data_IF_531623007114
#
_entry.id   IF_531623007114
#
_cell.length_a   1.000
_cell.length_b   1.000
_cell.length_c   1.000
_cell.angle_alpha   90.00
_cell.angle_beta   90.00
_cell.angle_gamma   90.00
#
_symmetry.space_group_name_H-M   'P 1'
#
loop_
_entity.id
_entity.type
_entity.pdbx_description
1 polymer ?
#
# COMPACT_ATOMS: atom_id res chain seq x y z
N UNK A 1 -15.50 -11.48 -23.26
CA UNK A 1 -14.34 -11.26 -21.77
C UNK A 1 -14.26 -9.77 -21.76
N UNK A 2 -14.01 -8.94 -22.24
CA UNK A 2 -13.41 -7.80 -20.66
C UNK A 2 -15.32 -7.22 -20.28
N UNK A 3 -16.45 -7.51 -20.33
CA UNK A 3 -17.48 -7.52 -20.02
C UNK A 3 -17.84 -8.58 -19.17
N UNK A 4 -17.41 -9.88 -18.75
CA UNK A 4 -17.09 -10.87 -17.83
C UNK A 4 -15.99 -10.01 -16.79
N UNK A 5 -15.07 -9.89 -17.40
CA UNK A 5 -14.16 -9.91 -16.31
C UNK A 5 -13.80 -8.27 -15.32
N UNK A 6 -14.98 -7.53 -15.75
CA UNK A 6 -15.37 -6.20 -15.10
C UNK A 6 -16.55 -6.29 -14.39
N UNK A 7 -17.39 -7.64 -15.00
CA UNK A 7 -18.58 -7.92 -14.35
C UNK A 7 -19.90 -6.61 -14.27
N UNK A 8 -19.83 -6.19 -15.62
CA UNK A 8 -20.29 -4.99 -16.39
C UNK A 8 -21.29 -5.71 -17.45
N UNK A 9 -22.01 -7.11 -17.42
CA UNK A 9 -22.90 -7.66 -18.29
C UNK A 9 -24.57 -6.77 -18.12
N UNK A 10 -24.68 -7.33 -17.15
CA UNK A 10 -26.19 -6.45 -16.64
C UNK A 10 -26.44 -4.93 -16.80
N UNK A 11 -25.66 -4.22 -16.60
CA UNK A 11 -25.10 -3.03 -17.06
C UNK A 11 -25.01 -2.19 -17.99
N UNK A 12 -24.59 -3.20 -19.07
CA UNK A 12 -23.74 -2.66 -20.69
C UNK A 12 -25.49 -2.07 -21.35
N UNK A 13 -25.99 -2.06 -20.82
CA UNK A 13 -27.46 -1.50 -22.01
C UNK A 13 -28.01 0.06 -20.68
N UNK A 14 -27.48 -0.35 -19.53
CA UNK A 14 -27.92 0.85 -18.66
C UNK A 14 -27.78 2.31 -18.81
N UNK A 15 -28.03 3.79 -19.70
CA UNK A 15 -27.72 4.67 -19.53
C UNK A 15 -26.96 5.60 -18.54
N UNK A 16 -25.69 5.99 -18.83
CA UNK A 16 -24.26 6.07 -17.82
C UNK A 16 -25.08 6.91 -16.84
N UNK A 17 -25.28 8.05 -16.98
CA UNK A 17 -26.17 8.95 -16.06
C UNK A 17 -27.01 7.96 -14.64
N UNK A 18 -27.44 6.52 -15.00
CA UNK A 18 -28.08 5.83 -13.75
C UNK A 18 -26.99 4.74 -13.24
N UNK A 19 -25.76 5.03 -13.80
CA UNK A 19 -24.72 3.89 -12.91
C UNK A 19 -24.34 4.65 -11.81
N UNK A 20 -23.86 3.79 -11.04
CA UNK A 20 -22.91 4.40 -9.63
C UNK A 20 -21.73 4.42 -10.40
N UNK A 21 -21.25 5.05 -9.13
CA UNK A 21 -19.52 5.40 -9.65
C UNK A 21 -18.58 4.39 -10.10
N UNK A 22 -18.92 3.32 -9.26
CA UNK A 22 -18.32 2.22 -9.63
C UNK A 22 -18.67 0.90 -10.39
N UNK A 23 -20.02 1.34 -11.34
CA UNK A 23 -19.99 0.85 -12.23
C UNK A 23 -19.87 1.88 -13.52
N UNK A 24 -19.65 2.69 -13.27
CA UNK A 24 -19.35 3.51 -14.56
C UNK A 24 -18.21 3.49 -14.45
N UNK A 25 -17.21 3.57 -13.64
CA UNK A 25 -15.64 3.50 -13.62
C UNK A 25 -15.58 2.14 -14.53
N UNK A 26 -16.12 0.66 -13.88
CA UNK A 26 -15.35 -0.41 -14.71
C UNK A 26 -16.31 -0.30 -16.19
N UNK A 27 -16.99 0.56 -16.22
CA UNK A 27 -17.86 0.08 -18.08
C UNK A 27 -16.76 1.47 -18.90
N UNK A 28 -15.93 2.50 -18.04
CA UNK A 28 -14.80 3.33 -18.99
C UNK A 28 -13.42 2.73 -18.83
N UNK A 29 -13.30 1.70 -17.69
CA UNK A 29 -12.02 1.09 -18.08
C UNK A 29 -11.96 0.03 -19.24
N UNK A 30 -13.56 -0.44 -19.30
CA UNK A 30 -13.55 -1.18 -20.69
C UNK A 30 -13.58 -0.70 -21.82
N UNK A 31 -14.34 0.56 -22.21
CA UNK A 31 -14.18 1.38 -23.25
C UNK A 31 -13.03 1.53 -23.18
N UNK A 32 -11.43 1.72 -22.35
CA UNK A 32 -10.54 2.28 -22.68
C UNK A 32 -9.61 0.97 -23.47
N UNK A 33 -9.84 -0.17 -22.87
CA UNK A 33 -9.29 -1.48 -23.69
C UNK A 33 -10.00 -1.65 -24.83
N UNK A 34 -11.23 -1.61 -25.79
CA UNK A 34 -12.04 -1.93 -26.57
C UNK A 34 -11.08 -2.12 -28.07
N UNK A 35 -9.66 -1.38 -27.91
CA UNK A 35 -9.16 -0.97 -29.57
C UNK A 35 -7.68 -1.58 -29.05
N UNK A 36 -7.84 -2.38 -27.92
CA UNK A 36 -6.79 -2.99 -27.23
C UNK A 36 -5.05 -2.54 -27.43
N UNK A 37 -5.16 -1.04 -26.78
CA UNK A 37 -4.21 -0.37 -26.72
C UNK A 37 -2.73 -1.14 -26.34
N UNK A 38 -1.61 -0.57 -26.57
CA UNK A 38 -0.31 -1.07 -26.47
C UNK A 38 0.23 -0.02 -24.70
N UNK A 39 -0.35 1.09 -25.06
CA UNK A 39 -0.16 1.94 -23.26
C UNK A 39 -1.37 2.35 -23.19
N UNK A 40 -1.26 2.06 -21.73
CA UNK A 40 -3.08 2.81 -21.43
C UNK A 40 -2.79 3.58 -20.14
N UNK A 41 -3.40 5.04 -19.71
CA UNK A 41 -3.29 5.76 -18.66
C UNK A 41 -4.55 5.46 -17.89
N UNK A 42 -4.39 5.08 -16.78
CA UNK A 42 -5.35 4.77 -15.33
C UNK A 42 -5.34 5.87 -14.74
N UNK A 43 -6.03 6.98 -14.26
CA UNK A 43 -6.26 8.39 -13.35
C UNK A 43 -7.21 7.94 -12.26
N UNK A 44 -6.20 7.49 -10.92
CA UNK A 44 -6.86 6.53 -10.05
C UNK A 44 -7.91 5.68 -10.53
N UNK A 45 -8.02 4.75 -10.92
CA UNK A 45 -8.88 3.56 -11.37
C UNK A 45 -9.85 2.92 -10.26
N UNK A 46 -9.65 2.92 -8.75
CA UNK A 46 -10.12 2.45 -8.03
C UNK A 46 -11.09 3.52 -6.90
N UNK A 47 -10.57 4.85 -7.42
CA UNK A 47 -10.84 5.86 -6.32
C UNK A 47 -12.58 5.63 -6.46
N UNK A 48 -13.36 5.72 -4.62
CA UNK A 48 -14.61 5.71 -4.54
C UNK A 48 -15.37 4.05 -5.01
N UNK A 49 -14.20 3.17 -5.33
CA UNK A 49 -15.03 2.38 -5.49
C UNK A 49 -15.16 0.92 -3.74
N UNK A 50 -16.05 0.39 -3.87
CA UNK A 50 -16.41 -0.68 -3.03
C UNK A 50 -15.19 -1.50 -3.10
N UNK A 51 -14.92 -2.54 -2.27
CA UNK A 51 -13.60 -3.58 -2.20
C UNK A 51 -14.11 -4.54 -2.78
N UNK A 52 -15.12 -4.82 -3.12
CA UNK A 52 -15.76 -6.08 -4.60
C UNK A 52 -15.21 -5.36 -5.65
N UNK A 53 -15.64 -4.43 -5.73
CA UNK A 53 -14.58 -3.49 -7.46
C UNK A 53 -13.59 -2.80 -7.40
N UNK A 54 -13.58 -3.02 -5.99
CA UNK A 54 -11.40 -2.75 -6.32
C UNK A 54 -11.08 -3.59 -6.93
N UNK A 55 -11.30 -4.75 -6.66
CA UNK A 55 -10.49 -6.09 -6.73
C UNK A 55 -10.92 -6.64 -8.10
N UNK A 56 -12.26 -6.23 -8.37
CA UNK A 56 -12.17 -6.63 -9.96
C UNK A 56 -10.92 -5.81 -10.66
N UNK A 57 -11.21 -4.62 -10.61
CA UNK A 57 -10.51 -3.81 -11.15
C UNK A 57 -9.31 -4.35 -10.94
N UNK A 58 -8.44 -4.31 -10.51
CA UNK A 58 -6.83 -4.85 -9.91
C UNK A 58 -6.88 -6.05 -10.62
N UNK A 59 -7.70 -7.26 -10.50
CA UNK A 59 -7.28 -8.27 -11.13
C UNK A 59 -7.36 -8.36 -12.53
N UNK A 60 -8.23 -7.28 -13.30
CA UNK A 60 -8.63 -7.22 -14.59
C UNK A 60 -7.39 -6.20 -15.42
N UNK A 61 -6.58 -5.75 -14.32
CA UNK A 61 -5.50 -4.96 -14.53
C UNK A 61 -4.48 -5.91 -15.00
N UNK A 62 -4.16 -6.64 -13.79
CA UNK A 62 -3.37 -7.58 -13.68
C UNK A 62 -3.57 -8.83 -14.99
N UNK A 63 -4.53 -8.93 -15.16
CA UNK A 63 -4.15 -10.02 -16.45
C UNK A 63 -4.08 -9.81 -17.26
N UNK A 64 -4.75 -8.34 -17.66
CA UNK A 64 -4.70 -7.64 -18.98
C UNK A 64 -3.34 -7.19 -19.55
N UNK A 65 -2.18 -7.03 -18.55
CA UNK A 65 -1.02 -6.51 -18.65
C UNK A 65 -0.35 -7.43 -18.72
N UNK A 66 -0.23 -9.26 -17.98
CA UNK A 66 0.08 -10.14 -18.40
C UNK A 66 -0.28 -11.02 -19.71
N UNK A 67 -1.62 -10.39 -19.84
CA UNK A 67 -2.13 -11.74 -21.49
C UNK A 67 -2.13 -10.89 -23.05
N UNK A 68 -1.77 -9.63 -22.85
CA UNK A 68 -1.91 -8.77 -23.79
C UNK A 68 -0.36 -7.96 -23.96
N UNK A 69 0.25 -8.03 -23.12
CA UNK A 69 1.48 -7.00 -23.02
C UNK A 69 1.16 -5.43 -22.86
N UNK A 70 0.41 -5.42 -22.55
CA UNK A 70 -0.20 -3.81 -22.34
C UNK A 70 0.51 -3.25 -21.21
N UNK A 71 1.27 -1.94 -21.70
CA UNK A 71 1.57 -1.20 -20.65
C UNK A 71 0.68 -0.01 -19.71
N UNK A 72 0.62 -0.63 -18.61
CA UNK A 72 -0.06 0.41 -18.02
C UNK A 72 0.80 1.35 -17.03
N UNK A 73 0.22 2.39 -17.31
CA UNK A 73 0.62 3.73 -16.44
C UNK A 73 -0.68 3.74 -15.22
N UNK A 74 -0.44 3.88 -14.03
CA UNK A 74 -1.70 4.21 -13.22
C UNK A 74 -1.14 5.45 -12.43
N UNK A 75 -1.70 5.90 -11.89
CA UNK A 75 -1.91 7.09 -10.41
C UNK A 75 -3.40 6.37 -9.40
N UNK A 76 -2.32 6.44 -8.56
CA UNK A 76 -3.09 6.41 -7.23
C UNK A 76 -2.60 6.96 -6.09
N UNK A 77 -3.26 7.33 -5.01
CA UNK A 77 -3.15 6.98 -3.59
C UNK A 77 -2.92 5.96 -2.97
N UNK A 78 -4.21 4.97 -3.20
CA UNK A 78 -4.40 3.74 -2.27
C UNK A 78 -2.99 3.27 -2.54
N UNK A 79 -2.63 2.73 -1.26
CA UNK A 79 -1.28 2.15 -1.47
C UNK A 79 -1.41 0.34 -1.40
N UNK A 80 -2.70 0.01 -1.26
CA UNK A 80 -3.24 -1.44 -1.71
C UNK A 80 -3.12 -1.72 -3.52
N UNK A 81 -3.39 -0.54 -3.85
CA UNK A 81 -3.16 -0.34 -5.42
C UNK A 81 -2.04 -0.26 -5.47
N UNK A 82 -0.84 0.29 -4.72
CA UNK A 82 0.51 0.08 -5.67
C UNK A 82 0.85 -1.32 -4.96
N UNK A 83 0.39 -1.58 -3.86
CA UNK A 83 0.93 -3.61 -3.55
C UNK A 83 0.49 -3.95 -4.83
N UNK A 84 -0.59 -3.98 -4.87
CA UNK A 84 -1.12 -5.06 -5.84
C UNK A 84 -1.10 -5.33 -7.55
N UNK A 85 -0.68 -3.95 -7.83
CA UNK A 85 -0.40 -4.00 -9.17
C UNK A 85 0.85 -3.59 -9.57
N UNK A 86 1.41 -3.08 -9.04
CA UNK A 86 2.87 -1.88 -9.38
C UNK A 86 3.87 -3.04 -8.98
N UNK A 87 5.27 -3.03 -9.86
CA UNK A 87 6.56 -3.58 -9.77
C UNK A 87 7.60 -2.36 -9.65
N UNK A 88 7.41 -1.11 -10.35
CA UNK A 88 7.80 -0.24 -10.25
C UNK A 88 7.11 1.15 -9.84
N UNK A 89 7.71 1.82 -8.90
CA UNK A 89 7.06 3.19 -8.63
C UNK A 89 7.81 4.51 -8.84
N UNK A 90 6.84 4.97 -9.48
CA UNK A 90 7.65 6.57 -10.16
C UNK A 90 7.09 7.84 -8.67
N UNK A 91 7.40 8.26 -7.73
CA UNK A 91 7.18 9.19 -6.77
C UNK A 91 7.73 10.61 -7.66
N UNK A 92 6.52 11.43 -7.78
CA UNK A 92 7.08 12.83 -8.55
C UNK A 92 6.03 13.89 -6.95
N UNK A 93 6.80 15.07 -6.49
CA UNK A 93 6.60 15.84 -6.17
C UNK A 93 7.25 17.15 -6.34
N UNK A 94 6.40 18.27 -6.13
CA UNK A 94 6.55 19.89 -6.50
C UNK A 94 7.39 19.95 -7.50
N UNK A 95 6.47 18.67 -8.55
CA UNK A 95 6.76 19.19 -10.28
C UNK A 95 8.13 18.26 -10.26
N UNK A 96 9.25 17.96 -9.27
CA UNK A 96 10.15 17.15 -9.78
C UNK A 96 9.87 15.19 -9.80
N UNK A 97 10.72 14.70 -9.78
CA UNK A 97 10.79 13.43 -9.88
C UNK A 97 11.87 12.77 -9.02
N UNK A 98 11.45 12.63 -7.82
CA UNK A 98 11.48 12.16 -6.48
C UNK A 98 12.65 10.76 -6.37
N UNK A 99 11.78 10.14 -6.92
CA UNK A 99 11.83 8.55 -6.94
C UNK A 99 11.67 7.63 -7.82
N UNK A 100 12.44 6.97 -8.50
CA UNK A 100 11.91 6.21 -9.65
C UNK A 100 12.85 4.72 -9.29
N UNK A 101 11.94 3.35 -9.20
CA UNK A 101 12.31 2.41 -8.90
C UNK A 101 11.66 1.31 -8.56
N UNK A 102 12.18 0.07 -7.88
CA UNK A 102 11.06 -1.36 -7.31
C UNK A 102 10.38 -0.76 -6.23
N UNK A 103 9.20 -0.89 -6.27
CA UNK A 103 8.48 -0.80 -5.13
C UNK A 103 9.22 -1.63 -3.86
N UNK A 104 8.98 -2.94 -4.15
CA UNK A 104 9.73 -3.53 -2.60
C UNK A 104 11.38 -3.27 -2.64
N UNK A 105 12.07 -2.55 -3.25
CA UNK A 105 13.48 -2.09 -3.04
C UNK A 105 13.05 -1.22 -2.27
N UNK A 106 11.67 0.03 -2.25
CA UNK A 106 11.52 1.36 -1.64
C UNK A 106 11.10 0.48 -0.34
N UNK A 107 10.31 -0.41 -0.31
CA UNK A 107 9.68 -0.87 1.19
C UNK A 107 10.89 -1.66 2.13
N UNK A 108 11.60 -2.30 1.04
CA UNK A 108 12.87 -2.88 2.15
C UNK A 108 13.53 -1.60 2.72
N UNK A 109 13.77 -0.69 1.90
CA UNK A 109 14.77 0.41 2.36
C UNK A 109 14.09 1.61 3.21
N UNK A 110 12.64 1.60 3.59
CA UNK A 110 12.04 2.57 4.68
C UNK A 110 10.91 2.12 5.48
N UNK A 111 10.90 0.56 5.21
CA UNK A 111 9.88 -0.22 6.43
C UNK A 111 10.94 -0.81 7.25
N UNK A 112 10.33 -0.90 8.62
CA UNK A 112 10.72 -0.84 9.97
C UNK A 112 9.57 -2.24 10.36
N UNK A 113 10.31 -2.83 11.46
CA UNK A 113 8.99 -3.78 12.17
C UNK A 113 8.53 -2.50 13.35
N UNK A 114 7.44 -2.96 13.68
CA UNK A 114 6.69 -2.45 14.63
C UNK A 114 6.23 -3.49 15.59
N UNK A 115 6.71 -3.19 16.54
CA UNK A 115 6.18 -3.69 17.90
C UNK A 115 5.49 -3.65 18.80
N UNK A 116 4.10 -3.87 19.02
CA UNK A 116 3.04 -3.40 19.35
C UNK A 116 2.91 -4.41 21.06
N UNK A 117 3.34 -3.49 22.04
CA UNK A 117 3.15 -4.35 23.32
C UNK A 117 2.06 -3.63 24.42
N UNK A 118 2.03 -4.79 25.14
CA UNK A 118 1.23 -4.68 26.57
C UNK A 118 1.86 -4.86 27.42
N UNK A 119 2.17 -4.19 28.41
CA UNK A 119 3.23 -4.49 29.79
C UNK A 119 2.78 -3.84 31.31
N UNK A 120 3.60 -4.43 32.29
CA UNK A 120 3.10 -3.65 33.59
C UNK A 120 5.14 -3.29 33.53
N UNK A 121 4.99 -2.33 34.45
CA UNK A 121 5.80 -1.97 34.90
C UNK A 121 6.34 -0.12 34.43
N UNK A 122 7.61 -0.16 34.73
CA UNK A 122 8.00 1.41 34.06
C UNK A 122 8.94 1.00 32.59
N UNK A 123 8.77 2.02 31.73
CA UNK A 123 9.37 1.82 30.35
C UNK A 123 10.55 2.20 30.05
N UNK A 124 11.51 1.50 29.87
CA UNK A 124 12.95 1.33 30.07
C UNK A 124 13.38 2.59 28.65
N UNK A 125 14.51 3.08 29.18
CA UNK A 125 15.20 3.59 28.04
C UNK A 125 15.65 2.51 26.62
N UNK A 126 15.66 2.37 25.22
CA UNK A 126 15.60 1.60 24.40
C UNK A 126 17.63 1.81 23.85
N UNK A 127 17.96 0.28 23.44
CA UNK A 127 19.07 0.62 23.01
C UNK A 127 18.94 0.90 21.45
N UNK A 128 20.30 1.15 20.77
CA UNK A 128 20.70 1.55 19.60
C UNK A 128 19.77 0.90 18.57
N UNK A 129 18.75 1.30 17.62
CA UNK A 129 17.83 0.63 16.60
C UNK A 129 16.75 0.39 17.11
N UNK A 130 16.08 1.11 18.21
CA UNK A 130 14.84 0.64 18.87
C UNK A 130 14.07 2.39 19.50
N UNK A 131 13.21 2.14 19.04
CA UNK A 131 12.46 3.63 19.32
C UNK A 131 11.01 3.69 19.49
N UNK A 132 10.83 4.11 20.81
CA UNK A 132 9.47 4.34 21.15
C UNK A 132 8.70 5.20 20.46
N UNK A 133 7.82 4.73 19.55
CA UNK A 133 6.52 5.67 18.49
C UNK A 133 5.54 6.85 19.16
N UNK A 134 5.04 5.35 20.20
CA UNK A 134 3.86 5.68 21.18
C UNK A 134 4.00 4.92 22.44
N UNK A 135 3.53 5.70 23.28
CA UNK A 135 3.57 5.24 24.72
C UNK A 135 2.29 5.90 25.27
N UNK A 136 1.58 4.68 25.68
CA UNK A 136 0.66 4.90 27.04
C UNK A 136 0.97 4.58 28.24
N UNK A 137 -0.50 4.28 29.10
CA UNK A 137 -0.13 4.12 30.49
C UNK A 137 0.95 2.46 30.64
N UNK A 138 -0.52 2.03 29.42
CA UNK A 138 0.18 -0.05 29.26
C UNK A 138 0.61 -0.59 28.25
N UNK A 139 1.17 0.19 26.98
CA UNK A 139 0.93 -0.05 25.58
C UNK A 139 1.96 0.58 25.61
N UNK A 140 3.15 0.38 24.76
CA UNK A 140 4.06 0.69 23.98
C UNK A 140 4.40 0.01 22.69
N UNK A 141 4.30 1.38 21.25
CA UNK A 141 4.68 0.69 19.89
C UNK A 141 6.52 1.22 19.48
N UNK A 142 6.87 0.18 19.04
CA UNK A 142 8.44 0.37 19.21
C UNK A 142 8.41 0.27 17.90
N UNK A 143 9.19 0.71 17.22
CA UNK A 143 9.98 1.05 15.56
C UNK A 143 11.83 0.22 16.33
N UNK A 144 11.69 -0.99 15.47
CA UNK A 144 12.93 -1.62 15.26
C UNK A 144 13.35 -1.38 14.03
N UNK A 145 14.50 -0.80 13.44
CA UNK A 145 15.80 -0.65 12.58
C UNK A 145 16.28 -2.01 12.61
N UNK A 146 16.07 -3.15 11.99
CA UNK A 146 16.54 -3.93 11.41
C UNK A 146 18.09 -4.04 10.67
N UNK A 147 18.64 -2.94 10.19
CA UNK A 147 20.25 -2.56 9.81
C UNK A 147 20.96 -2.93 10.86
N UNK A 148 20.55 -2.12 12.39
CA UNK A 148 21.17 -1.69 13.44
C UNK A 148 20.86 -2.95 15.05
N UNK A 149 19.61 -3.38 14.84
CA UNK A 149 19.63 -4.26 15.74
C UNK A 149 18.66 -5.48 14.95
N UNK A 150 18.78 -7.03 15.44
CA UNK A 150 18.27 -8.30 15.51
C UNK A 150 16.81 -7.68 15.67
N UNK A 151 15.69 -8.60 14.84
CA UNK A 151 14.70 -8.45 15.68
C UNK A 151 14.34 -9.44 16.87
N UNK A 152 15.06 -10.39 16.95
CA UNK A 152 14.95 -11.54 18.01
C UNK A 152 16.00 -10.99 18.97
N UNK A 153 16.70 -10.10 19.01
CA UNK A 153 17.21 -9.38 20.02
C UNK A 153 16.29 -8.49 20.75
N UNK A 154 16.08 -7.44 19.83
CA UNK A 154 14.71 -6.86 20.17
C UNK A 154 13.83 -7.03 20.99
N UNK A 155 13.23 -8.48 20.65
CA UNK A 155 12.19 -8.71 21.30
C UNK A 155 12.89 -9.88 23.07
N UNK A 156 13.77 -9.98 22.91
CA UNK A 156 14.54 -10.88 24.04
C UNK A 156 14.53 -9.43 25.15
N UNK A 157 15.30 -8.64 24.14
CA UNK A 157 15.67 -7.08 24.99
C UNK A 157 13.98 -6.87 26.11
N UNK A 158 13.15 -6.53 25.09
CA UNK A 158 11.91 -6.04 25.64
C UNK A 158 11.46 -7.45 26.65
N UNK A 159 11.02 -8.67 26.11
CA UNK A 159 10.88 -9.63 27.27
C UNK A 159 11.60 -9.45 28.24
N UNK A 160 13.10 -9.41 28.69
CA UNK A 160 13.98 -9.74 29.68
C UNK A 160 13.62 -8.42 30.83
N UNK A 161 13.28 -7.33 30.17
CA UNK A 161 13.00 -5.96 30.72
C UNK A 161 12.01 -5.77 31.04
N UNK A 162 10.63 -5.78 30.75
CA UNK A 162 9.19 -5.73 31.35
C UNK A 162 8.32 -7.17 30.90
N UNK A 163 7.41 -7.08 31.97
CA UNK A 163 6.38 -7.96 32.31
C UNK A 163 5.50 -7.45 31.08
N UNK A 164 5.71 -8.53 29.52
CA UNK A 164 5.10 -8.52 28.59
C UNK A 164 3.62 -9.01 28.82
N UNK A 165 2.81 -8.88 28.13
CA UNK A 165 1.54 -9.06 28.88
C UNK A 165 0.98 -9.74 27.39
N UNK A 166 1.06 -9.16 26.59
CA UNK A 166 0.07 -9.27 24.98
C UNK A 166 2.21 -8.86 24.02
N UNK A 167 2.15 -9.42 22.64
CA UNK A 167 3.36 -8.62 21.98
C UNK A 167 2.94 -8.97 20.17
N UNK A 168 2.66 -8.05 19.11
CA UNK A 168 2.12 -8.24 17.72
C UNK A 168 3.50 -7.19 17.16
N UNK A 169 4.01 -8.30 16.43
CA UNK A 169 5.11 -7.64 15.39
C UNK A 169 4.55 -7.63 14.15
N UNK A 170 4.45 -6.26 13.76
CA UNK A 170 3.69 -5.79 12.17
C UNK A 170 5.32 -5.20 11.48
N UNK A 171 4.78 -5.03 10.12
CA UNK A 171 5.72 -4.56 9.11
C UNK A 171 5.39 -3.17 9.54
N UNK A 172 5.26 -1.66 8.96
CA UNK A 172 5.33 -0.27 8.87
C UNK A 172 4.44 -0.58 7.92
N UNK A 173 3.60 0.25 7.72
CA UNK A 173 2.53 0.45 6.91
C UNK A 173 2.94 0.94 5.69
N UNK A 174 2.49 0.86 4.43
CA UNK A 174 3.38 1.24 3.29
C UNK A 174 2.40 2.94 3.35
N UNK A 175 1.59 3.15 3.68
CA UNK A 175 1.21 4.75 4.18
C UNK A 175 2.03 5.10 5.18
N UNK A 176 2.46 4.86 6.04
CA UNK A 176 3.41 5.14 7.15
C UNK A 176 5.20 5.49 6.02
N UNK A 177 5.47 4.53 5.74
CA UNK A 177 6.74 4.28 4.60
C UNK A 177 6.54 5.81 3.50
N UNK A 178 5.19 5.59 3.09
CA UNK A 178 5.12 7.11 2.13
C UNK A 178 4.59 8.18 2.82
N UNK A 179 4.44 8.21 4.01
CA UNK A 179 4.33 9.58 4.90
C UNK A 179 5.98 10.23 5.33
N UNK A 180 6.54 8.86 5.18
CA UNK A 180 7.77 9.26 6.02
C UNK A 180 8.57 10.06 4.75
N UNK A 181 8.36 9.42 3.00
CA UNK A 181 8.94 9.71 2.18
C UNK A 181 8.65 11.27 2.02
N UNK A 182 7.98 11.68 2.01
CA UNK A 182 6.53 13.06 2.18
C UNK A 182 7.69 13.47 2.85
N UNK A 183 7.56 13.50 4.08
CA UNK A 183 8.62 14.10 5.28
C UNK A 183 10.00 14.42 4.99
N UNK A 184 10.81 13.10 4.25
CA UNK A 184 12.32 13.20 3.52
C UNK A 184 12.67 14.36 2.52
N UNK A 185 11.56 14.82 1.67
CA UNK A 185 11.30 15.26 0.81
C UNK A 185 10.90 16.76 0.78
N UNK A 186 10.57 16.60 1.84
CA UNK A 186 9.94 17.88 2.19
C UNK A 186 8.97 18.35 1.46
N UNK A 187 7.47 17.85 1.19
CA UNK A 187 6.75 17.94 0.30
C UNK A 187 5.39 18.11 1.35
#
# INVERSE_FOLDING_TARGET
MLVEMLNIKEIIKTPTRQLSLGQRMRCEIAAAFLHEPKIVFLDEPTIGLDSISKIAVRDFVKKINKEKNTTIILTTHDTGDIEALTKRVILIGKGKLLLDGSFNNLIKKYSHKIINIKYKGKALEMPLGMQIVEKSANELKIMVDENKIKLTDAIFFISSSLEVLDMEIKNTDIDDVVANLYKEYQI
#
